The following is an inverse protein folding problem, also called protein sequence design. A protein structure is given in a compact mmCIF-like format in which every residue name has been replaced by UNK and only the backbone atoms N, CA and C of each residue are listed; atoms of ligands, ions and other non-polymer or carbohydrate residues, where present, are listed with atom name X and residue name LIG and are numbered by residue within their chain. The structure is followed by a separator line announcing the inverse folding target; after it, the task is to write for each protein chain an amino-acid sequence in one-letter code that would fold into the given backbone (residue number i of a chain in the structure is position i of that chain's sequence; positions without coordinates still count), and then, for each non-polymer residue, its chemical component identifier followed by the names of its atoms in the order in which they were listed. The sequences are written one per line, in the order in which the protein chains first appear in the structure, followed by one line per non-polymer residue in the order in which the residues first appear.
data_IF_210551298116
#
_entry.id   IF_210551298116
#
_cell.length_a   1.000
_cell.length_b   1.000
_cell.length_c   1.000
_cell.angle_alpha   90.00
_cell.angle_beta   90.00
_cell.angle_gamma   90.00
#
_symmetry.space_group_name_H-M   'P 1'
#
loop_
_entity.id
_entity.type
_entity.pdbx_description
1 polymer ?
#
# COMPACT_ATOMS: atom_id res chain seq x y z
N UNK A 1 4.52 -34.85 -14.39
CA UNK A 1 4.75 -33.48 -14.93
C UNK A 1 5.39 -31.85 -14.44
N UNK A 2 5.08 -31.68 -13.39
CA UNK A 2 5.62 -30.44 -12.56
C UNK A 2 7.23 -31.38 -12.24
N UNK A 3 7.59 -31.99 -11.52
CA UNK A 3 8.63 -32.35 -11.07
C UNK A 3 9.62 -32.55 -12.49
N UNK A 4 9.31 -33.09 -13.66
CA UNK A 4 9.84 -32.94 -14.92
C UNK A 4 10.47 -31.33 -15.37
N UNK A 5 9.42 -30.39 -15.03
CA UNK A 5 9.85 -29.08 -15.86
C UNK A 5 10.75 -28.53 -14.68
N UNK A 6 10.57 -28.48 -13.64
CA UNK A 6 11.45 -28.03 -12.57
C UNK A 6 12.58 -28.49 -12.97
N UNK A 7 13.08 -30.56 -13.02
CA UNK A 7 14.09 -30.56 -13.38
C UNK A 7 14.76 -30.15 -14.43
N UNK A 8 14.36 -29.87 -15.32
CA UNK A 8 14.78 -29.19 -16.58
C UNK A 8 14.80 -28.23 -16.63
N UNK A 9 13.94 -27.29 -15.70
CA UNK A 9 14.47 -25.41 -15.57
C UNK A 9 16.27 -25.70 -14.49
N UNK A 10 16.26 -26.71 -13.56
CA UNK A 10 17.29 -26.51 -12.91
C UNK A 10 18.49 -27.03 -13.82
N UNK A 11 18.11 -28.39 -14.56
CA UNK A 11 19.74 -28.66 -15.44
C UNK A 11 19.78 -27.26 -16.73
N UNK A 12 18.82 -26.45 -17.11
CA UNK A 12 19.16 -25.44 -17.66
C UNK A 12 19.76 -24.10 -17.03
N UNK A 13 19.22 -24.08 -16.15
CA UNK A 13 19.82 -22.95 -15.22
C UNK A 13 20.84 -23.07 -14.00
N UNK A 14 20.91 -24.53 -13.59
CA UNK A 14 21.98 -25.15 -12.84
C UNK A 14 21.60 -24.37 -11.21
N UNK A 15 20.13 -24.44 -11.27
CA UNK A 15 19.29 -23.99 -9.63
C UNK A 15 18.50 -25.54 -9.44
N UNK A 16 18.36 -25.71 -7.98
CA UNK A 16 17.91 -26.77 -7.46
C UNK A 16 16.78 -26.03 -6.19
N UNK A 17 15.14 -27.02 -6.80
CA UNK A 17 14.27 -26.68 -6.22
C UNK A 17 14.48 -26.66 -4.64
N UNK A 18 14.35 -26.15 -3.48
CA UNK A 18 14.31 -26.93 -2.10
C UNK A 18 12.71 -26.37 -1.48
N UNK A 19 12.64 -27.97 -1.83
CA UNK A 19 10.88 -28.33 -1.35
C UNK A 19 10.74 -28.18 0.14
N UNK A 20 11.61 -28.37 0.69
CA UNK A 20 11.32 -27.70 2.33
C UNK A 20 11.03 -26.47 2.77
N UNK A 21 11.68 -25.47 1.80
CA UNK A 21 11.31 -24.11 2.41
C UNK A 21 10.18 -23.49 1.51
N UNK A 22 9.64 -24.48 0.24
CA UNK A 22 8.75 -24.25 -0.52
C UNK A 22 7.50 -24.83 0.15
N UNK A 23 6.10 -24.19 0.18
CA UNK A 23 4.89 -24.35 0.64
C UNK A 23 3.83 -24.58 -0.52
N UNK A 24 2.36 -25.05 -0.70
CA UNK A 24 1.40 -25.13 -1.58
C UNK A 24 0.57 -24.92 -0.62
N UNK A 25 0.11 -23.44 -1.57
CA UNK A 25 -0.90 -23.04 -1.29
C UNK A 25 -2.24 -23.07 -2.13
N UNK A 26 -3.39 -23.58 -1.61
CA UNK A 26 -4.17 -23.69 -2.60
C UNK A 26 -5.59 -23.07 -2.79
N UNK A 27 -6.09 -22.66 -3.98
CA UNK A 27 -6.96 -21.31 -4.51
C UNK A 27 -8.10 -22.22 -5.04
N UNK A 28 -9.15 -22.22 -4.73
CA UNK A 28 -10.34 -23.15 -5.50
C UNK A 28 -9.61 -24.42 -6.13
N UNK A 29 -9.36 -25.39 -5.57
CA UNK A 29 -9.42 -26.62 -5.96
C UNK A 29 -9.97 -27.68 -4.93
N UNK A 30 -10.17 -29.06 -6.14
CA UNK A 30 -11.39 -29.85 -5.34
C UNK A 30 -10.75 -30.95 -4.65
N UNK A 31 -11.00 -31.96 -3.83
CA UNK A 31 -10.15 -32.70 -3.34
C UNK A 31 -9.19 -33.44 -4.18
N UNK A 32 -9.87 -33.84 -5.05
CA UNK A 32 -9.00 -34.68 -6.21
C UNK A 32 -8.09 -33.91 -6.10
N UNK A 33 -7.55 -33.05 -6.87
CA UNK A 33 -6.69 -31.96 -7.35
C UNK A 33 -5.43 -31.72 -6.50
N UNK A 34 -6.29 -31.75 -4.90
CA UNK A 34 -5.28 -31.42 -3.50
C UNK A 34 -4.27 -33.03 -3.56
N UNK A 35 -4.86 -34.11 -3.59
CA UNK A 35 -4.18 -35.09 -3.32
C UNK A 35 -3.27 -35.20 -4.61
N UNK A 36 -3.51 -35.32 -5.85
CA UNK A 36 -2.96 -35.19 -7.22
C UNK A 36 -1.30 -34.16 -7.15
N UNK A 37 -1.44 -32.87 -6.38
CA UNK A 37 -0.71 -31.62 -6.47
C UNK A 37 0.26 -32.20 -5.15
N UNK A 38 -0.31 -32.56 -4.15
CA UNK A 38 0.41 -32.40 -2.97
C UNK A 38 1.41 -34.03 -3.27
N UNK A 39 0.99 -35.27 -4.10
CA UNK A 39 1.79 -36.48 -3.83
C UNK A 39 3.14 -36.26 -5.25
N UNK A 40 2.74 -35.18 -6.20
CA UNK A 40 3.51 -34.46 -6.81
C UNK A 40 4.80 -33.61 -6.76
N UNK A 41 4.46 -32.93 -5.34
CA UNK A 41 5.11 -31.44 -4.97
C UNK A 41 6.05 -32.08 -3.71
N UNK A 42 5.14 -32.87 -3.12
CA UNK A 42 5.56 -33.31 -1.17
C UNK A 42 6.29 -32.32 -0.54
N UNK A 43 5.97 -31.11 -0.56
CA UNK A 43 5.33 -29.77 -0.33
C UNK A 43 4.62 -29.76 1.12
N UNK A 44 4.79 -28.94 2.57
CA UNK A 44 3.88 -28.82 3.39
C UNK A 44 2.87 -27.89 2.77
N UNK A 45 1.30 -28.00 2.98
CA UNK A 45 0.04 -27.22 2.39
C UNK A 45 0.20 -26.03 3.52
N UNK A 46 0.09 -24.91 3.23
CA UNK A 46 -0.42 -23.74 3.71
C UNK A 46 -1.57 -23.57 2.91
N UNK A 47 -2.46 -22.81 4.30
CA UNK A 47 -3.75 -21.87 3.93
C UNK A 47 -3.22 -20.52 4.18
N UNK A 48 -4.11 -19.77 3.18
CA UNK A 48 -4.23 -18.40 3.32
C UNK A 48 -4.72 -17.71 4.81
N UNK A 49 -3.70 -16.76 5.66
CA UNK A 49 -2.89 -16.16 4.98
C UNK A 49 -1.59 -16.38 5.13
N UNK A 50 -0.63 -16.16 4.08
CA UNK A 50 0.50 -16.35 4.59
C UNK A 50 1.92 -15.36 4.00
N UNK A 51 2.59 -15.45 4.75
CA UNK A 51 3.58 -14.26 4.65
C UNK A 51 4.62 -14.53 3.34
N UNK A 52 4.84 -13.69 2.70
CA UNK A 52 5.67 -13.02 0.98
C UNK A 52 6.30 -11.57 1.50
N UNK A 53 7.42 -11.99 1.20
CA UNK A 53 8.81 -10.50 1.33
C UNK A 53 8.05 -9.90 3.01
N UNK A 54 7.68 -10.46 3.77
CA UNK A 54 7.36 -9.99 5.15
C UNK A 54 5.55 -9.12 4.95
N UNK A 55 4.77 -9.00 4.09
CA UNK A 55 3.52 -8.85 3.81
C UNK A 55 2.92 -9.88 3.96
N UNK A 56 1.66 -10.09 4.69
CA UNK A 56 0.69 -10.75 4.79
C UNK A 56 -0.33 -11.07 3.40
N UNK A 57 -0.39 -11.84 2.85
CA UNK A 57 -0.74 -12.41 1.71
C UNK A 57 -2.08 -12.67 2.07
N UNK A 58 -3.12 -12.61 1.27
CA UNK A 58 -4.48 -12.80 2.06
C UNK A 58 -5.44 -12.54 0.62
N UNK A 59 -6.80 -13.03 0.60
CA UNK A 59 -7.97 -13.08 -0.56
C UNK A 59 -8.65 -11.51 0.47
N UNK A 60 -8.27 -11.36 1.57
CA UNK A 60 -9.60 -10.47 2.47
C UNK A 60 -8.54 -9.48 2.86
N UNK A 61 -8.90 -8.51 3.09
CA UNK A 61 -8.49 -7.71 4.09
C UNK A 61 -7.68 -8.34 5.22
N UNK A 62 -6.41 -7.36 5.10
CA UNK A 62 -5.70 -8.00 6.64
C UNK A 62 -6.40 -7.77 8.07
N UNK A 63 -6.41 -8.91 8.87
CA UNK A 63 -6.73 -8.44 10.01
C UNK A 63 -6.04 -8.51 10.78
N UNK A 64 -6.56 -7.79 12.44
CA UNK A 64 -5.63 -6.76 13.18
C UNK A 64 -4.34 -7.99 13.59
N UNK A 65 -4.29 -9.36 14.09
CA UNK A 65 -3.28 -10.31 14.28
C UNK A 65 -2.38 -10.09 13.08
N UNK A 66 -3.06 -10.06 11.83
CA UNK A 66 -1.69 -10.12 10.27
C UNK A 66 -0.94 -8.52 10.48
N UNK A 67 -1.46 -7.70 10.82
CA UNK A 67 -0.75 -6.03 10.86
C UNK A 67 0.11 -5.81 12.48
N UNK A 68 -0.03 -6.75 13.28
CA UNK A 68 0.25 -6.77 14.75
C UNK A 68 1.62 -7.87 13.88
N UNK A 69 1.75 -8.19 13.25
CA UNK A 69 3.07 -9.15 13.17
C UNK A 69 4.01 -8.31 12.76
N UNK A 70 3.01 -7.00 12.12
CA UNK A 70 4.56 -5.79 11.93
C UNK A 70 4.32 -4.67 13.03
N UNK A 71 3.45 -4.83 13.71
CA UNK A 71 3.74 -4.09 14.95
C UNK A 71 4.85 -4.48 15.80
N UNK A 72 5.24 -5.71 15.71
CA UNK A 72 5.92 -6.34 16.82
C UNK A 72 7.36 -6.01 16.41
N UNK A 73 7.40 -6.29 15.00
CA UNK A 73 8.53 -5.66 14.26
C UNK A 73 9.04 -4.25 14.71
N UNK A 74 8.22 -3.77 14.81
CA UNK A 74 8.40 -1.85 15.19
C UNK A 74 9.07 -1.82 16.59
N UNK A 75 8.15 -2.86 17.54
CA UNK A 75 8.22 -2.48 18.94
C UNK A 75 9.99 -3.52 19.07
N UNK A 76 10.37 -4.73 18.41
CA UNK A 76 11.30 -4.91 18.28
C UNK A 76 12.59 -4.39 18.15
N UNK A 77 12.75 -3.59 16.84
CA UNK A 77 13.51 -2.51 16.72
C UNK A 77 13.24 -1.13 17.32
N UNK A 78 12.39 -1.08 18.08
CA UNK A 78 12.79 0.23 19.35
C UNK A 78 13.33 0.03 20.05
N UNK A 79 12.78 -1.67 20.96
CA UNK A 79 13.23 -2.39 22.18
C UNK A 79 15.13 -2.45 21.94
N UNK A 80 15.68 -2.77 20.92
CA UNK A 80 16.96 -2.94 20.49
C UNK A 80 18.16 -2.02 20.24
N UNK A 81 17.00 -0.97 19.93
CA UNK A 81 17.97 0.52 20.17
C UNK A 81 18.71 1.47 21.44
N UNK A 82 18.23 0.98 22.63
CA UNK A 82 18.25 1.15 23.78
C UNK A 82 18.44 2.61 23.69
N UNK A 83 17.08 3.41 24.11
CA UNK A 83 16.94 4.84 23.66
C UNK A 83 17.84 5.44 24.66
N UNK A 84 17.82 5.17 26.00
CA UNK A 84 18.57 5.90 26.87
C UNK A 84 20.10 6.29 26.65
N UNK A 85 20.59 6.02 25.59
CA UNK A 85 22.00 5.67 25.19
C UNK A 85 21.69 6.67 23.89
N UNK A 86 21.06 7.31 23.61
CA UNK A 86 20.94 8.12 22.51
C UNK A 86 20.16 9.35 22.62
N UNK A 87 21.09 10.58 21.62
CA UNK A 87 21.17 11.84 21.73
C UNK A 87 19.64 11.95 21.56
N UNK A 88 18.55 12.85 21.51
CA UNK A 88 17.26 13.44 21.02
C UNK A 88 17.62 13.03 19.10
N UNK A 89 17.83 13.95 19.01
CA UNK A 89 18.93 13.54 17.13
C UNK A 89 19.34 12.58 17.05
N UNK A 90 19.49 11.73 17.34
CA UNK A 90 19.75 10.45 17.27
C UNK A 90 18.46 9.56 16.97
N UNK A 91 17.61 9.47 17.67
CA UNK A 91 16.37 9.10 18.22
C UNK A 91 15.25 9.54 16.77
N UNK A 92 15.33 11.00 16.76
CA UNK A 92 14.82 11.44 15.43
C UNK A 92 15.28 10.60 14.21
N UNK A 93 16.88 10.24 14.15
CA UNK A 93 17.16 9.92 13.17
C UNK A 93 16.70 8.53 12.75
N UNK A 94 16.63 7.98 13.70
CA UNK A 94 16.07 6.33 13.71
C UNK A 94 15.03 6.28 13.30
N UNK A 95 13.81 6.82 14.23
CA UNK A 95 12.64 7.19 13.85
C UNK A 95 12.58 7.44 12.03
N UNK A 96 13.04 8.59 11.70
CA UNK A 96 12.28 9.15 9.59
C UNK A 96 13.15 8.16 8.95
N UNK A 97 14.75 7.38 9.28
CA UNK A 97 14.76 6.50 8.62
C UNK A 97 14.71 5.15 8.26
N UNK A 98 14.49 4.98 9.48
CA UNK A 98 14.54 2.66 9.74
C UNK A 98 13.05 3.01 10.05
N UNK A 99 12.24 3.43 11.38
CA UNK A 99 10.92 3.08 11.19
C UNK A 99 10.32 3.10 10.92
N UNK A 100 9.86 4.68 10.04
CA UNK A 100 8.94 4.82 9.32
C UNK A 100 8.90 4.24 8.01
N UNK A 101 10.25 3.83 7.71
CA UNK A 101 10.65 2.86 5.94
C UNK A 101 9.20 1.59 6.71
N UNK A 102 9.25 0.85 7.51
CA UNK A 102 8.41 -0.50 7.72
C UNK A 102 7.00 -0.17 7.40
N UNK A 103 6.41 0.57 7.83
CA UNK A 103 4.78 0.98 7.93
C UNK A 103 4.55 1.69 6.17
N UNK A 104 5.63 2.37 5.82
CA UNK A 104 5.68 2.33 4.48
C UNK A 104 5.76 1.17 3.59
N UNK A 105 6.84 0.42 3.83
CA UNK A 105 6.47 -0.38 3.20
C UNK A 105 5.49 -1.87 3.06
N UNK A 106 4.52 -1.24 4.03
CA UNK A 106 3.39 -2.01 4.11
C UNK A 106 2.27 -1.09 3.17
N UNK A 107 2.22 0.07 3.64
CA UNK A 107 1.33 1.12 3.12
C UNK A 107 1.49 1.19 0.92
N UNK A 108 2.36 0.39 0.61
CA UNK A 108 2.84 0.64 -0.48
C UNK A 108 1.74 -0.42 -1.29
N UNK A 109 1.18 -1.80 -0.44
CA UNK A 109 0.39 -2.34 -0.79
C UNK A 109 -0.76 -2.93 -0.25
N UNK A 110 -0.91 -2.00 0.99
CA UNK A 110 -2.32 -2.24 2.38
C UNK A 110 -2.59 -1.21 2.62
N UNK A 111 -3.59 -0.51 2.68
CA UNK A 111 -4.29 0.45 3.63
C UNK A 111 -4.22 -0.02 5.05
N UNK A 112 -3.28 1.11 6.08
CA UNK A 112 -2.95 0.42 7.11
C UNK A 112 -4.37 1.13 7.91
N UNK A 113 -5.67 0.63 9.28
CA UNK A 113 -5.78 0.98 9.87
C UNK A 113 -5.80 2.06 10.62
N UNK A 114 -6.55 2.82 10.91
CA UNK A 114 -6.54 3.87 11.80
C UNK A 114 -5.96 3.84 13.38
N UNK A 115 -5.94 3.05 13.66
CA UNK A 115 -5.83 2.10 15.20
C UNK A 115 -4.35 2.01 15.10
N UNK A 116 -4.01 1.34 13.91
CA UNK A 116 -2.29 0.91 13.44
C UNK A 116 -1.49 2.49 13.24
N UNK A 117 -2.04 3.43 12.81
CA UNK A 117 -1.08 4.36 12.42
C UNK A 117 -1.60 4.91 13.90
N UNK A 118 -2.38 5.11 14.61
CA UNK A 118 -2.24 5.81 16.28
C UNK A 118 -1.48 4.97 16.49
N UNK A 119 -1.24 3.54 17.06
CA UNK A 119 -0.44 3.25 17.43
C UNK A 119 1.16 2.97 17.43
N UNK A 120 1.45 3.25 16.39
CA UNK A 120 2.86 3.52 15.22
C UNK A 120 3.39 4.96 16.07
N UNK A 121 2.37 6.31 15.55
CA UNK A 121 2.67 7.47 16.14
C UNK A 121 2.77 7.20 17.88
N UNK A 122 1.70 7.01 18.91
CA UNK A 122 2.15 6.38 20.09
C UNK A 122 3.80 6.02 20.60
N UNK A 123 3.96 4.98 19.90
CA UNK A 123 5.29 4.36 19.55
C UNK A 123 6.67 5.78 19.61
N UNK A 124 6.37 6.06 18.73
CA UNK A 124 7.36 7.25 17.83
C UNK A 124 7.73 8.19 19.22
N UNK A 125 6.07 8.39 19.42
CA UNK A 125 6.02 9.49 20.88
C UNK A 125 6.65 9.11 22.09
N UNK A 126 7.02 8.14 22.66
CA UNK A 126 7.81 7.32 24.03
C UNK A 126 8.84 7.48 23.36
N UNK A 127 9.31 7.16 21.62
CA UNK A 127 10.42 7.10 21.89
C UNK A 127 11.61 8.53 22.11
N UNK A 128 10.47 9.23 20.83
CA UNK A 128 11.50 10.80 20.76
C UNK A 128 11.59 11.21 22.36
N UNK A 129 10.59 11.10 23.31
CA UNK A 129 10.61 12.45 24.48
C UNK A 129 11.39 11.55 25.78
N UNK A 130 10.80 10.19 26.00
CA UNK A 130 11.43 9.33 26.93
C UNK A 130 12.15 8.56 26.84
N UNK A 131 12.83 8.30 25.89
CA UNK A 131 13.46 7.61 25.37
C UNK A 131 13.73 6.03 26.11
N UNK A 132 11.86 5.61 25.90
CA UNK A 132 11.69 4.22 26.58
C UNK A 132 10.64 3.55 25.45
N UNK A 133 10.26 2.13 25.38
CA UNK A 133 9.00 1.85 24.45
C UNK A 133 7.90 2.09 25.16
N UNK A 134 7.98 2.14 26.92
CA UNK A 134 6.01 2.42 26.91
C UNK A 134 5.94 4.05 26.91
N UNK A 135 5.28 4.11 26.29
CA UNK A 135 4.33 5.58 25.80
C UNK A 135 3.48 5.65 27.32
N UNK A 136 3.35 5.12 27.93
CA UNK A 136 2.42 5.51 29.13
C UNK A 136 2.83 6.79 29.91
N UNK A 137 1.96 7.44 30.05
CA UNK A 137 2.32 9.00 30.34
C UNK A 137 2.90 9.96 29.82
N UNK A 138 3.46 9.30 28.46
CA UNK A 138 3.85 10.50 27.47
C UNK A 138 3.21 11.59 26.78
N UNK A 139 2.58 12.62 27.93
CA UNK A 139 2.45 14.06 26.98
C UNK A 139 3.15 15.09 26.72
N UNK A 140 3.69 14.88 25.63
CA UNK A 140 4.22 15.82 25.12
C UNK A 140 3.48 17.23 24.49
N UNK A 141 3.67 18.03 24.92
CA UNK A 141 2.74 19.31 24.71
C UNK A 141 2.33 19.83 22.94
N UNK A 142 3.64 18.78 22.03
CA UNK A 142 3.24 19.21 21.14
C UNK A 142 2.75 18.49 20.07
N UNK A 143 1.13 18.74 19.05
CA UNK A 143 0.89 17.78 18.36
C UNK A 143 1.42 17.29 17.37
N UNK A 144 1.08 15.89 17.10
CA UNK A 144 2.72 14.74 16.33
C UNK A 144 1.88 16.06 14.93
N UNK A 145 1.11 16.33 14.38
CA UNK A 145 0.75 17.29 13.04
C UNK A 145 1.97 18.04 12.86
N UNK A 146 2.53 18.85 13.92
CA UNK A 146 3.62 19.61 13.95
C UNK A 146 5.12 19.30 13.82
N UNK A 147 4.51 17.72 14.38
CA UNK A 147 5.92 17.30 14.04
C UNK A 147 6.74 16.63 12.70
N UNK A 148 5.53 16.28 12.20
CA UNK A 148 5.43 16.27 10.81
C UNK A 148 5.42 17.11 9.84
N UNK A 149 5.46 18.04 10.22
CA UNK A 149 5.92 19.54 9.54
C UNK A 149 7.06 19.49 8.93
N UNK A 150 8.11 19.99 7.76
CA UNK A 150 8.86 20.17 7.57
C UNK A 150 10.16 21.12 8.40
N UNK A 151 11.22 20.73 8.43
CA UNK A 151 11.79 21.43 8.97
C UNK A 151 11.66 23.10 8.55
N UNK A 152 11.25 23.55 8.38
CA UNK A 152 11.54 25.05 6.97
C UNK A 152 9.95 26.07 7.59
N UNK A 153 8.92 24.62 7.99
CA UNK A 153 7.77 25.05 8.79
C UNK A 153 7.70 24.65 10.16
N UNK A 154 9.14 24.63 10.96
CA UNK A 154 8.96 24.36 12.52
C UNK A 154 8.32 22.86 12.79
N UNK A 155 9.00 22.01 11.96
CA UNK A 155 8.42 20.62 12.25
C UNK A 155 9.86 19.83 12.14
N UNK A 156 9.77 18.39 12.66
CA UNK A 156 10.70 17.63 12.68
C UNK A 156 10.94 17.29 11.51
N UNK A 157 10.10 16.96 10.33
CA UNK A 157 10.13 16.60 9.57
C UNK A 157 10.00 14.72 8.88
N UNK A 158 9.07 14.43 10.27
CA UNK A 158 8.52 12.96 9.95
C UNK A 158 7.64 13.00 9.15
N UNK A 159 7.41 11.64 8.66
CA UNK A 159 6.70 11.38 7.54
C UNK A 159 5.18 10.63 8.74
N UNK A 160 4.16 12.13 7.83
CA UNK A 160 2.95 11.51 8.16
C UNK A 160 2.55 10.34 7.75
N UNK A 161 1.81 9.41 8.27
CA UNK A 161 1.42 7.85 7.80
C UNK A 161 0.48 8.21 7.12
N UNK A 162 -0.21 8.81 7.72
CA UNK A 162 -2.00 9.12 6.62
C UNK A 162 -1.89 9.33 5.72
N UNK A 163 -1.25 10.87 5.51
CA UNK A 163 -0.69 11.63 4.50
C UNK A 163 -0.27 10.74 3.53
N UNK A 164 1.01 9.72 3.58
CA UNK A 164 1.97 9.28 3.04
C UNK A 164 0.77 7.79 2.74
N UNK A 165 0.30 7.54 3.27
CA UNK A 165 -0.97 6.21 3.00
C UNK A 165 -1.68 7.01 1.69
N UNK A 166 -2.24 7.99 1.48
CA UNK A 166 -2.90 8.51 0.30
C UNK A 166 -2.38 8.86 -0.69
N UNK A 167 -1.20 9.05 -0.41
CA UNK A 167 0.07 9.74 -1.62
C UNK A 167 0.10 8.59 -2.27
N UNK A 168 0.69 6.97 -1.60
CA UNK A 168 0.97 5.81 -1.67
C UNK A 168 -0.46 5.01 -2.78
N UNK A 169 -1.03 5.40 -2.43
CA UNK A 169 -2.19 4.73 -2.95
C UNK A 169 -2.66 5.78 -4.57
N UNK A 170 -2.42 6.83 -4.35
CA UNK A 170 -2.67 8.09 -5.49
C UNK A 170 -1.30 7.06 -6.61
N UNK A 171 -0.22 7.23 -6.16
CA UNK A 171 1.06 6.32 -7.32
C UNK A 171 0.66 5.21 -7.88
N UNK A 172 -0.79 4.44 -7.37
CA UNK A 172 -1.26 3.04 -8.39
C UNK A 172 -2.23 3.40 -9.03
N UNK A 173 -2.70 4.60 -8.92
CA UNK A 173 -3.90 5.64 -10.08
C UNK A 173 -2.89 6.20 -11.08
N UNK A 174 -1.80 6.75 -11.13
CA UNK A 174 -0.70 7.11 -11.65
C UNK A 174 -0.36 5.93 -12.82
N UNK A 175 0.14 5.01 -12.37
CA UNK A 175 0.95 3.68 -12.80
C UNK A 175 -0.30 2.96 -13.50
N UNK A 176 -1.25 3.03 -13.21
CA UNK A 176 -2.42 2.21 -14.23
C UNK A 176 -2.86 2.65 -15.41
N UNK A 177 -2.50 4.43 -15.36
CA UNK A 177 -2.69 5.49 -16.92
C UNK A 177 -1.40 5.54 -17.45
N UNK A 178 -0.05 5.40 -17.16
CA UNK A 178 0.83 5.63 -17.52
C UNK A 178 1.44 4.25 -18.23
N UNK A 179 1.09 2.96 -17.22
CA UNK A 179 1.82 1.65 -18.24
C UNK A 179 0.47 0.80 -18.36
N UNK A 180 -0.35 0.83 -19.40
CA UNK A 180 -1.81 0.18 -19.53
C UNK A 180 -1.33 -1.45 -19.65
N UNK A 181 -0.09 -1.25 -20.14
CA UNK A 181 0.02 -3.16 -20.84
C UNK A 181 0.86 -3.66 -19.46
N UNK A 182 0.92 -3.07 -18.47
CA UNK A 182 1.77 -3.70 -17.28
C UNK A 182 0.62 -5.00 -16.81
N UNK A 183 0.79 -6.18 -15.80
CA UNK A 183 -0.25 -7.14 -16.00
C UNK A 183 -0.60 -6.46 -14.47
N UNK A 184 -0.06 -5.97 -13.68
CA UNK A 184 -1.12 -5.10 -12.55
C UNK A 184 -1.74 -4.13 -12.61
N UNK A 185 -2.23 -3.46 -13.71
CA UNK A 185 -3.33 -2.70 -14.12
C UNK A 185 -4.47 -3.50 -14.56
N UNK A 186 -4.31 -4.50 -14.53
CA UNK A 186 -5.47 -5.81 -14.52
C UNK A 186 -6.48 -5.88 -13.20
N UNK A 187 -5.62 -5.45 -12.12
CA UNK A 187 -5.84 -5.49 -10.47
C UNK A 187 -6.45 -4.21 -10.37
N UNK A 188 -8.11 -3.71 -9.71
CA UNK A 188 -8.20 -2.48 -9.82
C UNK A 188 -7.35 -1.85 -8.12
N UNK A 189 -6.76 -0.16 -8.92
CA UNK A 189 -5.86 -0.21 -7.96
C UNK A 189 -6.58 0.22 -6.50
N UNK A 190 -5.53 0.05 -5.32
CA UNK A 190 -6.36 0.42 -3.94
C UNK A 190 -6.51 1.63 -3.97
N UNK A 191 -7.60 2.14 -4.34
CA UNK A 191 -8.11 3.51 -4.73
C UNK A 191 -9.17 4.17 -4.09
N UNK A 192 -8.80 4.63 -2.90
CA UNK A 192 -9.97 5.78 -2.09
C UNK A 192 -10.29 6.88 -2.32
N UNK A 193 -11.34 7.56 -2.22
CA UNK A 193 -11.93 8.38 -2.48
C UNK A 193 -10.87 9.71 -2.09
N UNK A 194 -10.28 9.87 -1.65
CA UNK A 194 -9.21 10.74 -0.97
C UNK A 194 -8.09 10.72 -1.93
N UNK A 195 -7.58 9.01 -2.13
CA UNK A 195 -6.54 9.01 -3.59
C UNK A 195 -7.13 9.58 -4.56
N UNK A 196 -8.46 9.60 -4.96
CA UNK A 196 -8.73 9.75 -6.31
C UNK A 196 -9.07 11.54 -6.52
N UNK A 197 -9.13 12.14 -5.11
CA UNK A 197 -9.59 13.47 -5.05
C UNK A 197 -8.33 13.87 -5.31
N UNK A 198 -7.13 13.42 -4.56
CA UNK A 198 -5.55 13.98 -4.95
C UNK A 198 -4.87 13.72 -5.76
N UNK A 199 -5.33 12.26 -6.85
CA UNK A 199 -5.02 12.39 -7.92
C UNK A 199 -5.48 13.80 -9.28
N UNK A 200 -6.60 14.04 -8.61
CA UNK A 200 -7.58 14.58 -9.42
C UNK A 200 -6.79 16.20 -9.50
N UNK A 201 -6.67 16.86 -8.26
CA UNK A 201 -6.15 17.75 -8.23
C UNK A 201 -4.19 18.02 -8.27
N UNK A 202 -4.02 16.83 -8.24
CA UNK A 202 -2.50 17.01 -9.03
C UNK A 202 -2.17 16.24 -10.39
N UNK A 203 -3.13 15.99 -11.35
CA UNK A 203 -2.92 15.70 -12.24
C UNK A 203 -3.54 16.41 -13.26
N UNK A 204 -3.39 16.92 -14.38
CA UNK A 204 -3.76 17.34 -15.39
C UNK A 204 -3.74 16.21 -16.68
N UNK A 205 -4.72 16.05 -17.26
CA UNK A 205 -5.15 15.20 -18.70
C UNK A 205 -5.43 15.86 -19.46
N UNK A 206 -4.22 15.66 -20.41
CA UNK A 206 -4.15 16.08 -21.73
C UNK A 206 -4.92 15.17 -22.71
N UNK A 207 -5.86 15.19 -23.61
CA UNK A 207 -6.90 14.65 -24.38
C UNK A 207 -6.48 14.13 -25.79
N UNK A 208 -5.34 12.79 -25.74
CA UNK A 208 -5.38 12.26 -27.11
C UNK A 208 -7.13 11.88 -27.43
N UNK A 209 -6.45 9.93 -28.11
CA UNK A 209 -7.65 9.63 -28.72
C UNK A 209 -9.13 9.50 -27.56
N UNK A 210 -9.03 9.65 -26.08
CA UNK A 210 -10.09 9.95 -25.44
C UNK A 210 -10.70 8.67 -24.94
N UNK A 211 -9.68 7.55 -25.51
CA UNK A 211 -10.33 5.98 -24.79
C UNK A 211 -9.98 5.51 -23.50
N UNK A 212 -8.84 6.17 -23.03
CA UNK A 212 -8.97 5.79 -21.68
C UNK A 212 -9.37 6.55 -20.17
N UNK A 213 -9.61 7.70 -21.02
CA UNK A 213 -10.20 8.86 -20.11
C UNK A 213 -12.03 9.40 -20.10
N UNK A 214 -11.61 9.13 -18.91
CA UNK A 214 -13.19 9.36 -18.39
C UNK A 214 -13.91 10.95 -18.41
N UNK A 215 -15.20 11.28 -18.98
CA UNK A 215 -15.92 12.57 -19.19
C UNK A 215 -15.87 13.02 -18.35
N UNK A 216 -16.29 12.76 -17.01
CA UNK A 216 -16.87 12.84 -15.69
C UNK A 216 -15.96 13.33 -14.82
N UNK A 217 -14.94 12.60 -14.68
CA UNK A 217 -14.29 12.62 -13.12
C UNK A 217 -12.66 12.67 -13.64
N UNK A 218 -12.48 13.22 -14.65
CA UNK A 218 -10.67 13.49 -14.90
C UNK A 218 -10.73 15.12 -15.42
N UNK A 219 -9.51 15.25 -15.04
CA UNK A 219 -9.40 16.71 -15.19
C UNK A 219 -9.26 17.35 -16.51
N UNK A 220 -10.09 17.32 -17.23
CA UNK A 220 -10.41 17.57 -18.39
C UNK A 220 -10.37 19.49 -18.97
N UNK A 221 -10.61 19.87 -17.76
CA UNK A 221 -11.28 21.42 -17.91
C UNK A 221 -9.91 22.52 -18.14
N UNK A 222 -10.18 23.33 -19.17
CA UNK A 222 -8.51 24.41 -19.25
C UNK A 222 -8.01 25.07 -18.11
N UNK A 223 -9.12 25.03 -17.32
CA UNK A 223 -8.28 26.26 -15.83
C UNK A 223 -8.14 24.73 -14.79
N UNK A 224 -8.42 23.50 -15.15
CA UNK A 224 -8.06 22.40 -14.23
C UNK A 224 -9.46 22.35 -13.44
N UNK A 225 -9.28 21.00 -13.19
CA UNK A 225 -10.54 19.98 -12.86
C UNK A 225 -11.95 19.19 -13.33
N UNK A 226 -12.39 18.39 -12.64
CA UNK A 226 -13.04 17.41 -13.80
C UNK A 226 -14.74 18.34 -13.49
N UNK A 227 -15.40 17.94 -14.34
CA UNK A 227 -16.91 18.03 -14.86
C UNK A 227 -17.54 17.90 -13.94
N UNK A 228 -17.33 16.71 -13.13
CA UNK A 228 -17.90 16.56 -11.89
C UNK A 228 -17.44 17.47 -10.84
N UNK A 229 -16.73 18.11 -10.44
CA UNK A 229 -16.06 19.07 -8.92
C UNK A 229 -17.13 20.04 -9.61
N UNK A 230 -17.07 20.98 -11.10
CA UNK A 230 -17.49 22.01 -11.25
C UNK A 230 -18.94 22.17 -11.67
N UNK A 231 -19.48 21.18 -11.69
CA UNK A 231 -21.29 20.96 -11.94
C UNK A 231 -21.69 19.72 -10.99
N UNK A 232 -21.59 19.54 -9.55
CA UNK A 232 -21.78 18.21 -8.79
C UNK A 232 -23.39 17.94 -8.64
N UNK A 233 -24.40 19.62 -9.29
CA UNK A 233 -25.45 19.04 -9.09
C UNK A 233 -26.08 18.41 -10.49
N UNK A 234 -25.32 18.70 -11.95
CA UNK A 234 -25.68 17.98 -12.95
C UNK A 234 -25.23 16.77 -12.87
N UNK A 235 -24.06 15.98 -12.27
CA UNK A 235 -23.58 15.04 -11.92
C UNK A 235 -24.49 14.32 -11.26
N UNK A 236 -25.56 14.68 -10.78
CA UNK A 236 -26.32 13.89 -9.61
C UNK A 236 -27.25 13.34 -10.42
N UNK A 237 -27.77 13.76 -11.73
CA UNK A 237 -28.69 13.42 -12.71
C UNK A 237 -28.04 12.73 -13.48
N UNK A 238 -26.76 12.19 -13.98
CA UNK A 238 -26.32 12.08 -15.15
C UNK A 238 -26.67 9.97 -14.67
N UNK A 239 -27.17 9.78 -15.75
CA UNK A 239 -27.34 7.68 -15.76
C UNK A 239 -25.87 7.41 -15.96
N UNK A 240 -24.79 8.11 -17.08
CA UNK A 240 -24.13 7.09 -17.21
C UNK A 240 -22.48 7.94 -16.35
N UNK A 241 -22.35 7.55 -15.51
CA UNK A 241 -21.04 8.33 -14.90
C UNK A 241 -19.58 7.72 -15.82
N UNK A 242 -19.63 6.48 -16.30
CA UNK A 242 -18.14 5.54 -16.54
C UNK A 242 -18.34 5.88 -18.04
N UNK A 243 -18.83 6.72 -18.52
CA UNK A 243 -18.22 7.02 -19.89
C UNK A 243 -17.09 7.92 -20.21
N UNK A 244 -16.04 7.18 -21.29
CA UNK A 244 -14.78 7.53 -21.91
C UNK A 244 -15.05 8.91 -22.75
N UNK A 245 -14.39 9.97 -23.00
CA UNK A 245 -14.17 10.82 -23.77
C UNK A 245 -14.36 10.30 -24.89
N UNK A 246 -14.06 9.56 -25.82
CA UNK A 246 -14.02 8.76 -27.06
C UNK A 246 -15.75 8.14 -27.32
N UNK A 247 -15.86 7.53 -26.29
CA UNK A 247 -17.61 6.99 -26.45
C UNK A 247 -19.10 8.13 -25.97
N UNK A 248 -18.31 8.89 -25.37
CA UNK A 248 -18.84 10.60 -25.44
C UNK A 248 -19.37 11.28 -26.30
N UNK A 249 -18.15 11.19 -27.46
CA UNK A 249 -17.94 12.08 -28.77
C UNK A 249 -18.78 11.27 -29.73
N UNK A 250 -19.17 10.02 -29.79
CA UNK A 250 -19.31 8.89 -30.65
C UNK A 250 -20.53 8.90 -30.73
N UNK A 251 -21.29 9.20 -29.18
CA UNK A 251 -22.63 8.57 -28.97
C UNK A 251 -23.84 9.65 -29.72
N UNK A 252 -22.87 10.76 -30.06
CA UNK A 252 -23.87 12.25 -30.39
C UNK A 252 -24.15 12.12 -32.08
N UNK A 253 -24.03 10.39 -32.63
CA UNK A 253 -24.92 10.51 -34.28
C UNK A 253 -26.03 9.55 -34.27
#
# INVERSE_FOLDING_TARGET
MIHFILKLMGDATGLVSNLAKSSLTLIHCTDVQIEEVTEVLTCPIKQLPIVYLGLPLSVRKPTKVQIQLMMDRLAKNLAGWKPKLLSPDARLALIKHVLMALPLYFMSVLELPAWAINEIEKKCWGFIWKGDEDAAGSCSLVAWEKLCLSIEQGGLGIRNLRLMGIALRTRWIWLCRAEPECSWTRIAPLADRKSLHCFAASSKVLLGNGASTSFWCDSLLPDGGSVQYRFPILFSFVKLSDITVAAALCNNS
#
